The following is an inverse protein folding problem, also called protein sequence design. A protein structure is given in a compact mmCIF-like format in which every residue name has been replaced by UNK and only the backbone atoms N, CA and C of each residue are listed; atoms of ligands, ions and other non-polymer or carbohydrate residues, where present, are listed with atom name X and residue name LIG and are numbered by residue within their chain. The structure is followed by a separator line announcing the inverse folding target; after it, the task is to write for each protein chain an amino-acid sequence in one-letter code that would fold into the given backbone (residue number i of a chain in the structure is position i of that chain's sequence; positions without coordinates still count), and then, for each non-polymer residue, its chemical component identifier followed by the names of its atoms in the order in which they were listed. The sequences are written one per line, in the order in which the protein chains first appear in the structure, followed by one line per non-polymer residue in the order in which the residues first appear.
data_IF_257598831284
#
_entry.id   IF_257598831284
#
_cell.length_a   1.000
_cell.length_b   1.000
_cell.length_c   1.000
_cell.angle_alpha   90.00
_cell.angle_beta   90.00
_cell.angle_gamma   90.00
#
_symmetry.space_group_name_H-M   'P 1'
#
loop_
_entity.id
_entity.type
_entity.pdbx_description
1 polymer ?
#
# COMPACT_ATOMS: atom_id res chain seq x y z
N UNK A 1 -21.10 -1.43 -1.39
CA UNK A 1 -20.79 -2.70 -2.47
C UNK A 1 -19.53 -3.73 -1.94
N UNK A 2 -19.93 -4.64 -1.73
CA UNK A 2 -18.81 -5.96 -1.02
C UNK A 2 -18.14 -6.53 -2.40
N UNK A 3 -16.62 -6.44 -2.33
CA UNK A 3 -15.95 -7.38 -3.24
C UNK A 3 -16.59 -8.89 -3.46
N UNK A 4 -16.86 -9.35 -4.75
CA UNK A 4 -17.26 -10.57 -5.22
C UNK A 4 -16.12 -11.63 -4.81
N UNK A 5 -16.27 -12.83 -4.47
CA UNK A 5 -15.30 -13.41 -3.89
C UNK A 5 -14.78 -14.01 -5.20
N UNK A 6 -13.71 -14.04 -5.93
CA UNK A 6 -12.48 -14.34 -6.98
C UNK A 6 -13.22 -16.02 -6.87
N UNK A 7 -13.65 -16.41 -8.15
CA UNK A 7 -14.58 -18.10 -8.28
C UNK A 7 -12.79 -18.59 -8.31
N UNK A 8 -12.47 -19.89 -7.66
CA UNK A 8 -11.49 -20.87 -7.58
C UNK A 8 -11.46 -21.18 -9.23
N UNK A 9 -9.89 -21.62 -9.79
CA UNK A 9 -9.64 -21.31 -11.00
C UNK A 9 -9.77 -22.85 -11.03
N UNK A 10 -10.41 -23.12 -11.88
CA UNK A 10 -10.61 -24.99 -12.18
C UNK A 10 -9.94 -24.87 -13.04
N UNK A 11 -8.37 -25.50 -12.71
CA UNK A 11 -7.63 -25.78 -14.27
C UNK A 11 -7.92 -27.10 -14.77
N UNK A 12 -8.59 -26.95 -15.67
CA UNK A 12 -9.80 -28.19 -16.64
C UNK A 12 -8.11 -28.72 -17.60
N UNK A 13 -7.47 -29.92 -16.69
CA UNK A 13 -6.61 -30.37 -17.47
C UNK A 13 -7.30 -31.12 -18.79
N UNK A 14 -7.02 -31.16 -20.15
CA UNK A 14 -7.01 -32.04 -21.89
C UNK A 14 -7.07 -33.38 -21.04
N UNK A 15 -8.60 -34.32 -21.13
CA UNK A 15 -8.46 -35.49 -21.07
C UNK A 15 -7.68 -36.40 -21.60
N UNK A 16 -6.97 -37.17 -21.49
CA UNK A 16 -6.20 -37.62 -21.32
C UNK A 16 -6.54 -39.34 -22.53
N UNK A 17 -6.28 -38.77 -24.19
CA UNK A 17 -6.78 -39.54 -25.10
C UNK A 17 -6.55 -41.29 -25.28
N UNK A 18 -5.41 -41.52 -24.33
CA UNK A 18 -4.48 -42.91 -24.58
C UNK A 18 -4.93 -43.64 -23.54
N UNK A 19 -5.72 -45.01 -23.34
CA UNK A 19 -6.29 -45.99 -22.34
C UNK A 19 -5.42 -46.56 -21.56
N UNK A 20 -3.84 -46.74 -21.96
CA UNK A 20 -3.13 -46.97 -21.03
C UNK A 20 -2.52 -46.56 -20.16
N UNK A 21 -2.23 -45.05 -20.38
CA UNK A 21 -2.30 -44.00 -19.60
C UNK A 21 -3.18 -43.39 -18.98
N UNK A 22 -4.47 -43.95 -19.06
CA UNK A 22 -5.77 -43.61 -18.05
C UNK A 22 -5.57 -44.50 -16.78
N UNK A 23 -5.27 -45.91 -17.50
CA UNK A 23 -5.34 -47.33 -16.20
C UNK A 23 -4.42 -46.58 -15.38
N UNK A 24 -2.69 -46.15 -15.89
CA UNK A 24 -1.68 -46.30 -14.79
C UNK A 24 -2.14 -45.15 -13.88
N UNK A 25 -2.65 -43.79 -14.39
CA UNK A 25 -3.18 -43.14 -13.43
C UNK A 25 -3.99 -43.25 -12.65
N UNK A 26 -4.99 -44.34 -12.95
CA UNK A 26 -6.21 -44.59 -11.87
C UNK A 26 -5.91 -45.46 -10.78
N UNK A 27 -4.54 -46.37 -11.71
CA UNK A 27 -4.22 -47.09 -10.75
C UNK A 27 -3.20 -46.85 -9.79
N UNK A 28 -1.88 -45.64 -10.04
CA UNK A 28 -1.68 -44.81 -9.18
C UNK A 28 -1.84 -44.32 -8.51
N UNK A 29 -3.38 -43.36 -8.51
CA UNK A 29 -4.23 -42.96 -7.84
C UNK A 29 -4.79 -43.50 -6.98
N UNK A 30 -5.41 -44.78 -6.97
CA UNK A 30 -5.62 -45.69 -6.06
C UNK A 30 -4.75 -46.46 -5.27
N UNK A 31 -3.43 -46.62 -5.77
CA UNK A 31 -2.66 -46.85 -4.83
C UNK A 31 -2.32 -45.60 -3.99
N UNK A 32 -1.93 -45.02 -4.47
CA UNK A 32 -1.61 -43.68 -3.04
C UNK A 32 -2.65 -43.05 -2.20
N UNK A 33 -3.78 -43.63 -2.82
CA UNK A 33 -4.85 -42.84 -1.54
C UNK A 33 -5.04 -44.14 -0.50
N UNK A 34 -5.07 -45.34 -0.96
CA UNK A 34 -5.23 -46.52 -0.78
C UNK A 34 -6.85 -46.21 -0.01
N UNK A 35 -7.67 -45.78 -0.14
CA UNK A 35 -9.28 -45.85 -0.12
C UNK A 35 -9.93 -46.15 -1.02
N UNK A 36 -11.04 -46.46 -0.74
CA UNK A 36 -12.03 -46.99 -1.65
C UNK A 36 -12.77 -46.18 -2.28
N UNK A 37 -13.01 -46.09 -3.39
CA UNK A 37 -13.78 -45.07 -4.45
C UNK A 37 -14.44 -45.21 -5.56
N UNK A 38 -15.67 -45.21 -5.74
CA UNK A 38 -16.28 -45.11 -7.16
C UNK A 38 -16.19 -44.62 -8.23
N UNK A 39 -16.17 -44.95 -9.42
CA UNK A 39 -15.53 -44.36 -10.62
C UNK A 39 -16.03 -42.98 -10.80
N UNK A 40 -17.22 -42.24 -9.77
CA UNK A 40 -17.32 -40.91 -9.90
C UNK A 40 -16.84 -39.80 -9.53
N UNK A 41 -16.26 -40.98 -8.41
CA UNK A 41 -15.38 -40.12 -7.24
C UNK A 41 -13.45 -39.67 -7.97
N UNK A 42 -13.31 -40.85 -8.61
CA UNK A 42 -12.24 -41.44 -8.99
C UNK A 42 -12.09 -40.11 -10.34
N UNK A 43 -13.09 -40.25 -11.48
CA UNK A 43 -12.96 -39.00 -12.15
C UNK A 43 -13.10 -37.72 -11.70
N UNK A 44 -13.60 -37.04 -10.96
CA UNK A 44 -13.57 -35.88 -10.40
C UNK A 44 -12.45 -35.95 -9.64
N UNK A 45 -11.78 -36.33 -8.63
CA UNK A 45 -10.48 -36.29 -8.08
C UNK A 45 -9.43 -36.11 -8.93
N UNK A 46 -9.25 -36.72 -10.23
CA UNK A 46 -8.23 -36.10 -10.95
C UNK A 46 -8.88 -35.38 -12.28
N UNK A 47 -9.80 -34.28 -11.38
CA UNK A 47 -9.84 -33.47 -12.47
C UNK A 47 -10.63 -33.43 -13.48
N UNK A 48 -11.36 -34.30 -14.23
CA UNK A 48 -11.91 -35.17 -15.21
C UNK A 48 -10.15 -35.15 -16.90
N UNK A 49 -9.12 -35.83 -15.93
CA UNK A 49 -8.25 -35.93 -17.10
C UNK A 49 -8.49 -37.71 -17.50
N UNK A 50 -9.57 -38.28 -16.57
CA UNK A 50 -10.24 -39.11 -17.30
C UNK A 50 -11.94 -39.17 -17.47
N UNK A 51 -12.53 -39.06 -18.42
CA UNK A 51 -14.28 -38.50 -18.39
C UNK A 51 -14.83 -39.69 -17.42
N UNK A 52 -16.10 -39.68 -16.61
CA UNK A 52 -16.27 -40.35 -15.84
C UNK A 52 -16.60 -41.97 -16.49
N UNK A 53 -17.08 -41.71 -17.33
CA UNK A 53 -18.20 -43.07 -19.06
C UNK A 53 -17.03 -44.04 -19.25
N UNK A 54 -15.71 -43.00 -19.28
CA UNK A 54 -14.48 -44.11 -19.53
C UNK A 54 -13.62 -44.30 -18.36
N UNK A 55 -13.31 -43.70 -17.36
CA UNK A 55 -13.30 -44.18 -16.15
C UNK A 55 -13.98 -45.66 -15.32
N UNK A 56 -15.35 -45.40 -15.51
CA UNK A 56 -15.98 -46.59 -15.08
C UNK A 56 -15.95 -48.50 -16.05
N UNK A 57 -15.11 -47.79 -17.30
CA UNK A 57 -15.15 -48.79 -18.45
C UNK A 57 -13.87 -49.45 -17.83
N UNK A 58 -12.23 -48.57 -17.59
CA UNK A 58 -11.79 -48.90 -17.94
C UNK A 58 -11.25 -49.75 -16.05
N UNK A 59 -11.89 -49.11 -15.19
CA UNK A 59 -12.23 -49.69 -14.10
C UNK A 59 -12.72 -51.20 -13.47
N UNK A 60 -13.97 -51.24 -14.30
CA UNK A 60 -14.21 -52.62 -15.21
C UNK A 60 -12.75 -53.79 -15.40
N UNK A 61 -12.49 -53.09 -16.65
CA UNK A 61 -11.42 -53.90 -17.38
C UNK A 61 -10.23 -53.95 -15.95
N UNK A 62 -9.80 -53.33 -15.56
CA UNK A 62 -8.65 -53.47 -14.48
C UNK A 62 -9.08 -54.64 -13.34
N UNK A 63 -10.45 -54.29 -12.80
CA UNK A 63 -10.97 -55.57 -12.00
C UNK A 63 -11.07 -56.81 -12.96
N UNK A 64 -11.36 -57.16 -14.06
CA UNK A 64 -11.23 -57.87 -14.58
C UNK A 64 -9.79 -58.97 -14.89
N UNK A 65 -9.02 -58.03 -15.03
CA UNK A 65 -7.79 -58.40 -14.79
C UNK A 65 -6.92 -58.55 -13.54
N UNK A 66 -7.57 -58.04 -12.88
CA UNK A 66 -7.50 -58.12 -11.46
C UNK A 66 -6.19 -57.37 -10.89
N UNK A 67 -5.87 -56.01 -11.06
CA UNK A 67 -4.64 -54.85 -11.30
C UNK A 67 -5.23 -54.65 -10.11
N UNK A 68 -7.06 -54.35 -9.78
CA UNK A 68 -7.79 -53.61 -8.89
C UNK A 68 -8.68 -54.82 -7.98
N UNK A 69 -8.92 -54.12 -6.74
CA UNK A 69 -10.03 -55.14 -5.93
C UNK A 69 -11.30 -53.84 -6.69
N UNK A 70 -12.67 -54.69 -6.13
CA UNK A 70 -13.38 -53.95 -6.35
C UNK A 70 -14.48 -54.90 -5.87
N UNK A 71 -16.17 -54.39 -5.76
CA UNK A 71 -17.25 -54.40 -5.36
C UNK A 71 -18.28 -53.73 -5.73
N UNK A 72 -19.39 -54.49 -5.83
CA UNK A 72 -20.50 -54.16 -6.29
C UNK A 72 -21.64 -53.77 -4.39
N UNK A 73 -21.46 -52.38 -4.72
CA UNK A 73 -21.93 -51.24 -3.39
C UNK A 73 -23.43 -50.90 -3.57
N UNK A 74 -24.49 -52.13 -3.54
CA UNK A 74 -25.89 -51.90 -4.12
C UNK A 74 -26.06 -51.68 -5.79
N UNK A 75 -26.71 -50.49 -6.22
CA UNK A 75 -26.44 -49.54 -7.72
C UNK A 75 -24.81 -49.44 -8.47
N UNK A 76 -24.33 -49.39 -7.05
CA UNK A 76 -22.49 -48.41 -7.51
C UNK A 76 -21.31 -49.48 -7.17
N UNK A 77 -20.50 -49.36 -8.05
CA UNK A 77 -19.45 -49.87 -7.82
C UNK A 77 -17.87 -49.14 -7.16
N UNK A 78 -17.25 -49.87 -5.99
CA UNK A 78 -16.68 -49.32 -5.02
C UNK A 78 -15.41 -49.97 -5.34
N UNK A 79 -14.60 -49.28 -6.03
CA UNK A 79 -12.81 -49.82 -6.58
C UNK A 79 -11.62 -49.16 -5.29
N UNK A 80 -10.53 -50.34 -5.29
CA UNK A 80 -9.68 -50.15 -4.27
C UNK A 80 -8.21 -50.69 -4.96
N UNK A 81 -6.95 -50.44 -4.96
CA UNK A 81 -5.85 -51.05 -4.58
C UNK A 81 -5.96 -52.35 -4.54
N UNK A 82 -5.01 -53.53 -5.16
CA UNK A 82 -4.89 -54.48 -4.33
C UNK A 82 -3.93 -54.68 -3.15
N UNK A 83 -4.64 -55.11 -2.11
CA UNK A 83 -3.42 -54.84 -0.87
C UNK A 83 -2.88 -56.78 -0.90
N UNK A 84 -2.06 -57.16 0.02
CA UNK A 84 -1.39 -58.13 -0.15
C UNK A 84 -1.44 -58.33 1.55
N UNK A 85 -2.14 -59.58 1.60
CA UNK A 85 -2.10 -59.99 2.80
C UNK A 85 -0.91 -60.60 3.73
N UNK A 86 -0.19 -60.85 2.78
CA UNK A 86 0.71 -61.69 3.36
C UNK A 86 2.24 -60.20 3.81
N UNK A 87 2.03 -59.41 3.26
CA UNK A 87 2.43 -57.81 3.81
C UNK A 87 2.09 -57.14 4.77
N UNK A 88 1.89 -58.36 6.06
CA UNK A 88 1.50 -57.34 7.25
C UNK A 88 2.75 -57.17 7.91
N UNK A 89 3.51 -56.16 8.39
CA UNK A 89 4.20 -56.38 9.01
C UNK A 89 4.37 -56.84 10.58
N UNK A 90 5.64 -57.08 11.27
CA UNK A 90 5.52 -58.11 12.32
C UNK A 90 5.67 -57.07 13.54
N UNK A 91 4.66 -57.39 14.37
CA UNK A 91 4.83 -56.16 15.76
C UNK A 91 6.13 -55.82 16.41
N UNK A 92 7.36 -56.51 15.98
CA UNK A 92 8.15 -55.62 16.16
C UNK A 92 9.06 -54.83 15.09
N UNK A 93 8.32 -54.54 13.91
CA UNK A 93 8.89 -53.41 13.18
C UNK A 93 7.74 -52.88 13.12
N UNK A 94 6.09 -52.95 13.49
CA UNK A 94 5.24 -51.76 13.83
C UNK A 94 5.70 -50.96 14.96
N UNK A 95 6.45 -51.50 15.96
CA UNK A 95 6.58 -50.86 17.40
C UNK A 95 7.84 -49.87 16.95
N UNK A 96 8.87 -50.77 16.23
CA UNK A 96 9.82 -49.43 15.53
C UNK A 96 9.58 -48.24 14.75
N UNK A 97 8.73 -49.00 13.79
CA UNK A 97 8.49 -47.49 12.85
C UNK A 97 7.41 -46.70 13.56
N UNK A 98 6.58 -47.07 14.85
CA UNK A 98 5.97 -46.09 15.67
C UNK A 98 7.03 -45.27 16.51
N UNK A 99 8.56 -45.96 17.34
CA UNK A 99 9.27 -45.15 17.70
C UNK A 99 9.67 -44.19 16.53
N UNK A 100 10.48 -44.38 15.39
CA UNK A 100 10.22 -43.65 14.31
C UNK A 100 9.85 -42.29 14.50
N UNK A 101 8.44 -42.79 14.19
CA UNK A 101 7.32 -42.01 14.01
C UNK A 101 7.34 -40.75 15.24
N UNK A 102 7.13 -40.93 16.30
CA UNK A 102 7.25 -40.55 17.65
C UNK A 102 9.00 -39.54 17.76
N UNK A 103 9.92 -39.72 17.41
CA UNK A 103 11.06 -39.19 17.04
C UNK A 103 10.78 -38.10 16.11
N UNK A 104 10.68 -38.27 15.10
CA UNK A 104 10.17 -37.41 13.57
C UNK A 104 9.55 -36.64 14.35
N UNK A 105 8.26 -36.62 14.95
CA UNK A 105 7.59 -35.73 15.68
C UNK A 105 8.09 -34.78 16.69
N UNK A 106 8.79 -35.23 17.60
CA UNK A 106 9.61 -34.49 18.25
C UNK A 106 10.23 -33.40 17.78
N UNK A 107 11.07 -33.85 16.53
CA UNK A 107 11.95 -33.02 16.11
C UNK A 107 11.25 -31.76 15.09
N UNK A 108 9.69 -32.32 14.40
CA UNK A 108 9.19 -31.28 13.94
C UNK A 108 9.55 -29.58 14.38
N UNK A 109 8.66 -29.76 15.57
CA UNK A 109 8.92 -28.40 16.37
C UNK A 109 10.60 -27.64 16.49
N UNK A 110 11.10 -28.21 16.45
CA UNK A 110 12.51 -27.52 16.43
C UNK A 110 12.96 -27.35 15.64
N UNK A 111 12.94 -28.20 14.79
CA UNK A 111 13.71 -27.21 13.20
C UNK A 111 12.45 -26.51 12.36
N UNK A 112 10.99 -26.47 13.21
CA UNK A 112 10.09 -25.04 12.41
C UNK A 112 10.64 -24.20 13.36
N UNK A 113 11.49 -24.17 14.49
CA UNK A 113 11.70 -23.07 15.41
C UNK A 113 12.94 -22.17 14.82
N UNK A 114 13.58 -23.17 14.80
CA UNK A 114 15.38 -23.10 13.74
C UNK A 114 14.85 -22.15 12.33
N UNK A 115 13.80 -22.93 11.56
CA UNK A 115 14.09 -22.33 10.59
C UNK A 115 13.06 -21.21 10.74
N UNK A 116 12.39 -20.50 11.66
CA UNK A 116 11.72 -19.43 11.88
C UNK A 116 12.20 -18.27 12.55
N UNK A 117 13.37 -18.98 12.91
CA UNK A 117 14.53 -18.39 13.43
C UNK A 117 15.34 -17.29 12.77
N UNK A 118 15.86 -18.42 11.72
CA UNK A 118 16.81 -18.24 10.80
C UNK A 118 16.51 -17.54 9.23
N UNK A 119 14.93 -17.72 9.08
CA UNK A 119 14.31 -17.05 8.33
C UNK A 119 14.01 -15.00 8.50
N UNK A 120 13.74 -15.57 10.38
CA UNK A 120 14.03 -13.80 10.52
C UNK A 120 14.82 -13.06 10.52
N UNK A 121 16.00 -13.87 11.18
CA UNK A 121 17.93 -13.41 10.62
C UNK A 121 18.08 -12.79 9.46
N UNK A 122 17.77 -13.61 8.31
CA UNK A 122 17.81 -13.49 6.54
C UNK A 122 16.94 -12.48 6.48
N UNK A 123 15.60 -11.98 6.91
CA UNK A 123 14.93 -10.93 6.34
C UNK A 123 15.46 -9.88 6.57
N UNK A 124 15.88 -9.50 7.86
CA UNK A 124 16.69 -8.53 8.94
C UNK A 124 17.86 -8.46 7.98
N UNK A 125 18.69 -9.21 7.80
CA UNK A 125 19.73 -9.05 6.98
C UNK A 125 19.76 -8.48 5.24
N UNK A 126 18.45 -9.01 5.06
CA UNK A 126 18.12 -8.47 3.50
C UNK A 126 17.60 -6.99 3.84
N UNK A 127 17.03 -6.38 4.26
CA UNK A 127 16.72 -5.40 4.72
C UNK A 127 17.54 -4.15 5.09
N UNK A 128 18.70 -4.99 5.38
CA UNK A 128 19.83 -4.21 5.71
C UNK A 128 20.37 -3.37 4.16
N UNK A 129 20.63 -2.54 3.57
CA UNK A 129 21.36 -2.03 2.51
C UNK A 129 22.73 -2.69 2.19
N UNK A 130 22.83 -3.12 1.17
CA UNK A 130 24.43 -3.40 1.32
C UNK A 130 25.53 -2.58 1.43
N UNK A 131 26.74 -3.07 1.88
CA UNK A 131 27.79 -2.21 2.12
C UNK A 131 28.45 -1.06 1.19
N UNK A 132 28.46 -1.33 -0.41
CA UNK A 132 28.02 -0.48 -1.56
C UNK A 132 26.96 0.55 -1.55
N UNK A 133 25.74 0.04 -1.38
CA UNK A 133 24.54 1.35 -1.71
C UNK A 133 24.86 1.73 -0.55
N UNK A 134 24.68 1.69 0.39
CA UNK A 134 25.42 2.64 1.61
C UNK A 134 26.47 3.85 1.15
N UNK A 135 27.67 3.10 0.64
CA UNK A 135 28.89 3.98 0.54
C UNK A 135 28.32 5.08 -0.58
N UNK A 136 27.36 4.36 -1.75
CA UNK A 136 27.16 5.29 -2.66
C UNK A 136 25.77 6.73 -2.06
N UNK A 137 24.75 6.07 -1.20
CA UNK A 137 23.79 6.52 -0.61
C UNK A 137 24.55 7.84 0.42
N UNK A 138 25.19 7.93 1.33
CA UNK A 138 26.54 8.59 1.39
C UNK A 138 26.82 9.59 0.68
N UNK A 139 27.29 9.51 -0.01
CA UNK A 139 28.08 10.35 -1.04
C UNK A 139 26.77 10.94 -2.11
N UNK A 140 26.22 10.59 -2.51
CA UNK A 140 24.59 11.50 -2.67
C UNK A 140 24.24 12.41 -1.80
N UNK A 141 24.10 11.75 -0.14
CA UNK A 141 23.97 12.69 1.10
C UNK A 141 25.04 13.84 1.12
N UNK A 142 26.01 13.64 0.98
CA UNK A 142 27.28 14.79 0.90
C UNK A 142 27.21 15.64 -0.36
N UNK A 143 26.92 15.54 -1.54
CA UNK A 143 27.06 16.26 -2.17
C UNK A 143 25.77 16.64 -2.03
N UNK A 144 24.53 16.73 -2.02
CA UNK A 144 23.47 17.59 -1.64
C UNK A 144 23.60 18.14 -0.32
N UNK A 145 24.24 18.27 0.45
CA UNK A 145 24.38 18.61 2.17
C UNK A 145 25.67 19.88 1.36
N UNK A 146 26.74 19.35 0.46
CA UNK A 146 27.20 20.87 -0.40
C UNK A 146 26.19 21.92 -0.84
N UNK A 147 25.52 21.46 -1.90
CA UNK A 147 24.75 22.07 -2.31
C UNK A 147 23.83 23.32 -1.55
N UNK A 148 23.21 22.29 -0.97
CA UNK A 148 22.00 23.09 0.34
C UNK A 148 23.09 24.14 0.65
N UNK A 149 23.86 23.43 1.27
CA UNK A 149 25.11 24.62 1.97
C UNK A 149 25.39 25.35 1.42
N UNK A 150 25.87 25.96 0.09
CA UNK A 150 25.76 26.48 -0.84
C UNK A 150 25.35 27.79 -1.27
N UNK A 151 24.29 27.23 -1.67
CA UNK A 151 22.86 28.03 -1.59
C UNK A 151 22.30 28.44 -0.34
N UNK A 152 22.36 27.60 0.80
CA UNK A 152 22.23 28.79 1.93
C UNK A 152 23.53 30.19 2.18
N UNK A 153 24.72 29.28 1.79
CA UNK A 153 26.15 30.70 2.01
C UNK A 153 25.21 31.60 0.90
N UNK A 154 24.87 31.41 0.21
CA UNK A 154 24.62 32.21 -0.95
C UNK A 154 23.45 33.37 -0.14
N UNK A 155 22.32 32.60 0.25
CA UNK A 155 21.40 33.47 0.77
C UNK A 155 21.64 33.86 2.03
N UNK A 156 22.52 33.79 2.60
CA UNK A 156 23.27 34.64 4.11
C UNK A 156 24.12 36.17 3.58
N UNK A 157 24.79 35.86 2.22
CA UNK A 157 25.68 36.61 2.21
C UNK A 157 25.05 37.48 0.98
N UNK A 158 23.95 37.67 0.79
CA UNK A 158 22.57 38.31 0.40
C UNK A 158 22.33 39.65 1.44
N UNK A 159 22.20 40.66 1.02
CA UNK A 159 22.21 41.88 1.21
C UNK A 159 20.49 41.75 1.88
N UNK A 160 19.82 40.55 1.67
CA UNK A 160 18.12 40.43 1.88
C UNK A 160 18.49 39.28 3.24
N UNK A 161 18.23 39.99 4.39
CA UNK A 161 18.14 39.19 5.70
C UNK A 161 16.84 38.03 5.46
N UNK A 162 16.36 37.04 5.42
CA UNK A 162 16.23 35.61 5.81
C UNK A 162 15.49 36.24 6.85
N UNK A 163 13.66 36.48 6.47
CA UNK A 163 12.94 37.28 8.22
C UNK A 163 12.03 35.82 8.53
N UNK A 164 12.33 35.34 9.88
CA UNK A 164 11.28 34.03 10.16
C UNK A 164 9.43 34.90 10.03
N UNK A 165 9.18 33.30 9.59
CA UNK A 165 7.50 33.78 9.38
C UNK A 165 6.96 34.26 10.88
N UNK A 166 7.38 33.92 11.93
CA UNK A 166 6.60 34.92 13.17
C UNK A 166 7.08 36.68 13.01
N UNK A 167 7.94 36.52 12.62
CA UNK A 167 8.65 38.26 12.60
C UNK A 167 7.48 38.81 11.96
N UNK A 168 7.75 38.05 10.30
CA UNK A 168 6.65 38.72 9.41
C UNK A 168 5.01 38.84 9.64
N UNK A 169 5.12 37.98 10.04
CA UNK A 169 3.52 37.98 11.14
C UNK A 169 2.63 38.95 11.84
N UNK A 170 3.86 39.38 12.59
CA UNK A 170 3.86 39.75 13.82
C UNK A 170 4.21 41.71 13.03
N UNK A 171 4.87 41.89 12.12
CA UNK A 171 4.48 43.50 11.29
C UNK A 171 3.75 43.59 10.42
N UNK A 172 3.32 42.40 9.82
CA UNK A 172 2.19 42.57 9.19
C UNK A 172 0.36 42.85 9.87
N UNK A 173 0.60 42.31 11.21
CA UNK A 173 -0.22 42.40 11.81
C UNK A 173 -0.31 44.12 12.61
N UNK A 174 0.95 44.45 13.11
CA UNK A 174 0.95 46.16 13.41
C UNK A 174 1.09 46.94 12.28
N UNK A 175 1.23 46.51 10.93
CA UNK A 175 0.43 47.39 9.52
C UNK A 175 -0.81 47.07 9.09
N UNK A 176 -1.60 45.88 9.48
CA UNK A 176 -2.63 45.95 9.65
C UNK A 176 -3.57 46.55 10.81
N UNK A 177 -3.07 46.66 12.04
CA UNK A 177 -3.67 47.81 12.65
C UNK A 177 -3.45 49.42 12.79
N UNK A 178 -2.33 49.61 12.12
CA UNK A 178 -1.91 50.69 12.05
C UNK A 178 -2.99 51.76 10.73
N UNK A 179 -2.99 49.96 9.70
CA UNK A 179 -3.92 50.74 8.56
C UNK A 179 -5.58 50.70 9.19
N UNK A 180 -6.07 50.27 9.78
CA UNK A 180 -7.08 50.26 10.20
C UNK A 180 -7.42 51.23 11.30
N UNK A 181 -6.61 52.19 11.96
CA UNK A 181 -6.58 53.43 12.67
C UNK A 181 -6.74 54.18 11.40
N UNK A 182 -5.42 54.68 10.97
CA UNK A 182 -5.60 55.38 9.60
C UNK A 182 -7.05 55.51 8.65
N UNK A 183 -7.43 54.74 8.33
CA UNK A 183 -8.29 54.73 7.57
C UNK A 183 -9.65 54.91 8.34
N UNK A 184 -9.58 54.82 9.54
CA UNK A 184 -10.99 54.88 10.58
C UNK A 184 -10.54 56.92 10.85
N UNK A 185 -9.59 57.57 11.27
CA UNK A 185 -9.12 58.74 11.36
C UNK A 185 -9.66 59.52 10.10
N UNK A 186 -9.41 58.79 8.99
CA UNK A 186 -9.74 59.52 7.27
C UNK A 186 -11.12 59.52 6.98
N UNK A 187 -11.90 58.36 7.41
CA UNK A 187 -13.41 58.51 7.64
C UNK A 187 -14.05 59.48 8.69
N UNK A 188 -13.28 60.17 9.90
CA UNK A 188 -14.17 60.73 10.56
C UNK A 188 -13.86 61.89 10.04
N UNK A 189 -12.49 62.15 9.75
CA UNK A 189 -12.35 63.51 8.72
C UNK A 189 -13.24 63.99 8.14
N UNK A 190 -13.31 62.59 7.09
CA UNK A 190 -14.39 63.41 5.81
C UNK A 190 -15.60 63.31 5.71
N UNK A 191 -16.05 62.69 6.78
CA UNK A 191 -17.63 62.99 7.59
C UNK A 191 -17.66 64.25 8.20
N UNK A 192 -16.44 64.80 9.06
CA UNK A 192 -16.42 66.24 9.36
C UNK A 192 -16.65 67.18 8.51
N UNK A 193 -15.87 67.15 7.21
CA UNK A 193 -16.08 67.73 6.18
C UNK A 193 -16.96 67.79 5.44
N UNK A 194 -17.42 66.44 5.49
CA UNK A 194 -18.89 67.00 4.90
C UNK A 194 -20.11 67.26 5.40
N UNK A 195 -20.32 67.79 6.85
CA UNK A 195 -20.95 68.38 7.68
C UNK A 195 -20.26 69.71 7.80
N UNK A 196 -19.45 70.20 7.18
CA UNK A 196 -18.93 71.36 7.55
C UNK A 196 -19.19 72.02 6.18
N UNK A 197 -18.68 70.99 4.92
CA UNK A 197 -19.52 71.89 3.60
C UNK A 197 -21.23 71.96 3.18
N UNK A 198 -21.46 71.09 4.26
CA UNK A 198 -22.86 71.05 4.19
C UNK A 198 -23.73 72.42 4.57
N UNK A 199 -23.39 72.54 5.80
CA UNK A 199 -23.72 73.62 6.93
C UNK A 199 -23.66 75.22 6.13
N UNK A 200 -23.05 74.99 4.72
CA UNK A 200 -22.74 76.47 3.84
C UNK A 200 -21.48 77.69 4.87
N UNK A 201 -21.29 77.15 6.34
CA UNK A 201 -20.38 78.69 7.04
C UNK A 201 -19.35 78.44 6.63
N UNK A 202 -18.81 77.07 6.03
CA UNK A 202 -17.13 77.50 5.24
C UNK A 202 -17.16 76.89 3.51
N UNK A 203 -16.64 77.54 3.47
CA UNK A 203 -16.41 77.09 1.67
C UNK A 203 -14.97 76.33 1.44
N UNK A 204 -15.18 75.26 0.72
CA UNK A 204 -13.85 74.19 0.58
C UNK A 204 -12.43 75.00 0.36
N UNK A 205 -12.77 75.78 -0.56
CA UNK A 205 -11.31 76.45 -0.24
C UNK A 205 -10.50 77.25 0.75
N UNK A 206 -11.82 77.47 1.30
CA UNK A 206 -11.43 78.09 3.20
C UNK A 206 -11.20 77.19 3.91
N UNK A 207 -11.66 75.97 3.91
CA UNK A 207 -11.53 75.24 4.27
C UNK A 207 -10.03 74.01 4.78
N UNK A 208 -9.84 73.91 3.64
CA UNK A 208 -8.46 73.75 3.17
C UNK A 208 -7.44 74.36 3.48
N UNK A 209 -7.19 75.86 3.40
CA UNK A 209 -6.48 76.47 3.79
C UNK A 209 -6.26 76.94 5.31
N UNK A 210 -7.27 76.72 6.58
CA UNK A 210 -7.78 76.43 7.28
C UNK A 210 -6.42 75.13 8.33
N UNK A 211 -7.07 74.47 7.43
CA UNK A 211 -6.50 72.84 7.40
C UNK A 211 -4.87 72.93 7.56
N UNK A 212 -4.54 73.47 6.59
CA UNK A 212 -3.18 73.93 6.08
C UNK A 212 -2.29 74.73 7.27
N UNK A 213 -3.01 75.75 7.46
CA UNK A 213 -2.03 76.58 8.72
C UNK A 213 -2.14 75.25 10.08
N UNK A 214 -3.62 74.97 10.36
CA UNK A 214 -3.63 73.32 11.18
C UNK A 214 -2.00 72.39 10.95
N UNK A 215 -1.97 72.18 9.89
CA UNK A 215 -1.12 71.36 9.13
C UNK A 215 0.48 71.51 9.70
N UNK A 216 0.94 73.13 9.78
CA UNK A 216 2.28 73.56 10.58
C UNK A 216 2.16 73.83 11.96
N UNK A 217 1.14 72.76 12.66
CA UNK A 217 1.27 72.06 14.01
C UNK A 217 0.93 70.63 14.25
N UNK A 218 1.16 70.45 12.76
CA UNK A 218 1.84 68.86 12.81
C UNK A 218 -0.05 67.41 12.29
N UNK A 219 -0.65 68.38 11.43
CA UNK A 219 -1.42 67.23 10.81
C UNK A 219 -1.34 67.16 9.14
N UNK A 220 -0.32 66.54 8.43
CA UNK A 220 -0.30 66.87 7.05
C UNK A 220 -1.50 65.95 6.57
N UNK A 221 -2.44 66.23 5.89
CA UNK A 221 -3.20 66.33 4.55
C UNK A 221 -2.77 66.01 3.72
N UNK A 222 -2.55 65.19 2.82
CA UNK A 222 -2.35 65.03 1.58
C UNK A 222 -3.32 64.60 0.52
N UNK A 223 -3.32 65.76 -0.56
CA UNK A 223 -4.88 65.76 -1.20
C UNK A 223 -4.49 64.86 -2.02
N UNK A 224 -6.10 64.51 -2.36
CA UNK A 224 -6.55 63.49 -3.54
C UNK A 224 -6.86 63.88 -4.78
N UNK A 225 -5.60 63.56 -5.44
CA UNK A 225 -5.98 63.65 -6.82
C UNK A 225 -5.78 64.99 -7.56
N UNK A 226 -4.42 65.02 -8.10
CA UNK A 226 -3.64 65.19 -9.42
C UNK A 226 -3.05 64.18 -9.40
N UNK A 227 -3.01 63.58 -10.40
CA UNK A 227 -2.04 62.36 -11.18
C UNK A 227 -1.76 63.03 -12.20
N UNK A 228 -0.59 63.91 -12.29
CA UNK A 228 0.41 64.86 -13.55
C UNK A 228 1.67 63.58 -13.31
N UNK A 229 1.95 62.51 -15.04
CA UNK A 229 2.62 61.89 -15.55
C UNK A 229 3.53 63.06 -15.00
N UNK A 230 4.72 62.65 -14.19
CA UNK A 230 6.16 62.69 -14.62
C UNK A 230 7.37 61.46 -13.87
N UNK A 231 7.67 60.63 -14.90
CA UNK A 231 8.66 60.18 -14.27
C UNK A 231 9.06 59.01 -16.07
N UNK A 232 9.36 59.99 -16.91
CA UNK A 232 10.38 59.14 -17.54
C UNK A 232 11.82 59.55 -17.36
N UNK A 233 12.71 58.54 -17.60
CA UNK A 233 14.15 57.97 -17.56
C UNK A 233 14.25 57.46 -16.18
#
# INVERSE_FOLDING_TARGET
MPPRKAAAASTTTKPTTDDAKACTLILTYLISQNRPYSATEISSNLHNAVTKARTDKLLKEMFERGEIAGKASGKQWVFWGVQDPNATSTPEELAAADAQIAALRDKIPTLKSELKSASTTLSTLRSAPTTSALRESVQTLETDKEDKEGRLHVLRAGSTKPVNVEEREAVEGEWRRWKRTRDARKRAFGELEGMLLDSGVIGKEALWWLMKDAATVGIEAARPGMITNTDGV
#
